data_IF_196570748432
#
_entry.id   IF_196570748432
#
_cell.length_a   1.000
_cell.length_b   1.000
_cell.length_c   1.000
_cell.angle_alpha   90.00
_cell.angle_beta   90.00
_cell.angle_gamma   90.00
#
_symmetry.space_group_name_H-M   'P 1'
#
loop_
_entity.id
_entity.type
_entity.pdbx_description
1 polymer ?
#
# COMPACT_ATOMS: atom_id res chain seq x y z
N UNK A 1 23.04 10.28 5.86
CA UNK A 1 22.33 9.65 5.61
C UNK A 1 21.34 10.29 4.39
N UNK A 2 21.64 9.58 2.85
CA UNK A 2 21.62 10.33 1.25
C UNK A 2 19.66 10.36 0.99
N UNK A 3 19.42 11.41 0.97
CA UNK A 3 17.94 11.59 0.45
C UNK A 3 18.14 10.79 -1.09
N UNK A 4 17.79 10.02 -1.28
CA UNK A 4 17.22 8.93 -2.40
C UNK A 4 16.14 9.80 -3.00
N UNK A 5 15.82 11.09 -4.03
CA UNK A 5 14.54 11.16 -4.57
C UNK A 5 14.85 9.86 -5.69
N UNK A 6 13.36 10.01 -6.00
CA UNK A 6 13.45 8.73 -7.61
C UNK A 6 13.68 9.76 -8.92
N UNK A 7 14.30 9.54 -9.45
CA UNK A 7 14.39 9.92 -10.70
C UNK A 7 13.96 9.31 -11.48
N UNK A 8 13.18 9.43 -12.39
CA UNK A 8 12.15 8.66 -12.92
C UNK A 8 10.29 8.74 -13.32
N UNK A 9 9.31 10.13 -13.25
CA UNK A 9 8.19 10.68 -13.79
C UNK A 9 8.44 11.65 -14.08
N UNK A 10 8.63 11.74 -15.31
CA UNK A 10 8.81 12.68 -16.28
C UNK A 10 7.36 13.59 -15.98
N UNK A 11 7.06 14.52 -15.26
CA UNK A 11 5.55 14.65 -15.30
C UNK A 11 5.38 16.41 -16.36
N UNK A 12 6.29 15.95 -17.84
CA UNK A 12 5.63 16.75 -18.80
C UNK A 12 4.39 17.11 -18.76
N UNK A 13 3.82 18.16 -18.53
CA UNK A 13 2.24 18.78 -18.95
C UNK A 13 1.36 19.78 -17.69
N UNK A 14 1.89 19.31 -16.82
CA UNK A 14 0.83 19.45 -15.91
C UNK A 14 0.45 20.62 -14.27
N UNK A 15 1.73 21.77 -14.63
CA UNK A 15 1.49 22.90 -13.82
C UNK A 15 1.59 23.37 -12.59
N UNK A 16 2.64 23.92 -12.19
CA UNK A 16 3.61 25.00 -11.14
C UNK A 16 2.80 25.67 -10.64
N UNK A 17 0.56 25.68 -10.80
CA UNK A 17 0.23 26.21 -10.37
C UNK A 17 -0.48 26.04 -8.81
N UNK A 18 -1.45 26.82 -8.29
CA UNK A 18 -2.68 26.68 -7.03
C UNK A 18 -3.51 25.25 -7.28
N UNK A 19 -3.47 24.52 -8.58
CA UNK A 19 -5.20 23.91 -8.73
C UNK A 19 -3.82 22.75 -9.87
N UNK A 20 -4.40 21.86 -9.64
CA UNK A 20 -3.61 20.44 -10.00
C UNK A 20 -4.51 19.92 -11.61
N UNK A 21 -4.07 18.76 -12.01
CA UNK A 21 -4.73 18.43 -13.15
C UNK A 21 -5.90 18.21 -12.94
N UNK A 22 -6.50 17.60 -11.80
CA UNK A 22 -8.10 17.13 -11.82
C UNK A 22 -9.02 18.67 -11.67
N UNK A 23 -8.62 19.65 -11.06
CA UNK A 23 -9.64 20.82 -11.00
C UNK A 23 -9.47 21.44 -12.10
N UNK A 24 -8.36 20.82 -12.97
CA UNK A 24 -8.26 21.41 -14.75
C UNK A 24 -9.61 20.38 -15.32
N UNK A 25 -9.66 19.14 -15.38
CA UNK A 25 -10.17 18.20 -15.21
C UNK A 25 -12.03 18.10 -15.23
N UNK A 26 -12.38 18.91 -13.93
CA UNK A 26 -13.17 19.27 -13.42
C UNK A 26 -13.94 20.46 -13.90
N UNK A 27 -13.18 21.66 -13.72
CA UNK A 27 -13.81 22.97 -14.70
C UNK A 27 -14.02 22.52 -16.23
N UNK A 28 -14.02 21.76 -16.93
CA UNK A 28 -13.62 21.13 -18.21
C UNK A 28 -15.05 20.30 -18.36
N UNK A 29 -15.11 20.14 -17.57
CA UNK A 29 -16.22 18.34 -17.67
C UNK A 29 -17.58 19.69 -17.39
N UNK A 30 -17.29 20.61 -16.41
CA UNK A 30 -18.46 21.33 -16.02
C UNK A 30 -18.87 22.25 -17.11
N UNK A 31 -18.18 22.79 -18.08
CA UNK A 31 -18.20 23.61 -19.72
C UNK A 31 -18.75 22.31 -20.24
N UNK A 32 -18.88 21.22 -20.40
CA UNK A 32 -19.01 20.84 -21.70
C UNK A 32 -20.15 19.85 -21.22
N UNK A 33 -20.61 19.63 -19.70
CA UNK A 33 -21.81 18.52 -19.63
C UNK A 33 -22.29 19.59 -18.03
N UNK A 34 -23.10 20.53 -18.33
CA UNK A 34 -23.61 21.42 -17.31
C UNK A 34 -24.13 21.26 -16.36
N UNK A 35 -25.24 20.17 -16.84
CA UNK A 35 -26.17 19.00 -16.28
C UNK A 35 -25.70 17.76 -15.42
N UNK A 36 -25.03 17.83 -15.31
CA UNK A 36 -23.68 17.00 -14.50
C UNK A 36 -23.09 17.37 -13.29
N UNK A 37 -23.24 16.79 -12.29
CA UNK A 37 -22.44 16.82 -10.85
C UNK A 37 -20.76 16.06 -10.58
N UNK A 38 -20.04 17.35 -11.51
CA UNK A 38 -18.58 16.66 -11.28
C UNK A 38 -17.78 16.76 -10.28
N UNK A 39 -18.32 17.28 -9.28
CA UNK A 39 -17.65 17.25 -7.84
C UNK A 39 -16.77 16.22 -7.40
N UNK A 40 -17.43 14.44 -7.20
CA UNK A 40 -17.23 13.60 -6.86
C UNK A 40 -15.66 13.30 -7.67
N UNK A 41 -15.20 13.49 -8.62
CA UNK A 41 -14.14 13.51 -9.45
C UNK A 41 -13.25 14.16 -8.66
N UNK A 42 -13.05 15.00 -7.82
CA UNK A 42 -12.00 16.22 -6.87
C UNK A 42 -11.69 14.82 -6.22
N UNK A 43 -12.60 14.13 -5.89
CA UNK A 43 -11.96 12.94 -4.72
C UNK A 43 -11.26 11.74 -5.16
N UNK A 44 -11.81 11.33 -6.32
CA UNK A 44 -11.87 9.97 -6.84
C UNK A 44 -10.44 10.27 -7.67
N UNK A 45 -10.72 11.17 -8.00
CA UNK A 45 -9.42 11.42 -9.36
C UNK A 45 -7.88 11.56 -8.26
N UNK A 46 -8.14 12.17 -7.12
CA UNK A 46 -7.23 12.63 -6.37
C UNK A 46 -6.71 10.84 -5.49
N UNK A 47 -7.52 10.42 -5.27
CA UNK A 47 -7.23 9.22 -4.48
C UNK A 47 -6.59 7.87 -5.57
N UNK A 48 -7.17 7.91 -7.04
CA UNK A 48 -6.36 7.11 -7.71
C UNK A 48 -5.03 7.88 -7.93
N UNK A 49 -4.72 8.54 -8.06
CA UNK A 49 -3.35 9.67 -8.30
C UNK A 49 -2.17 9.64 -6.96
N UNK A 50 -3.10 9.44 -6.24
CA UNK A 50 -1.92 9.61 -4.98
C UNK A 50 -1.98 8.03 -4.95
N UNK A 51 -2.81 7.28 -4.78
CA UNK A 51 -2.20 5.52 -4.50
C UNK A 51 -1.31 5.45 -5.95
N UNK A 52 -1.61 5.56 -6.52
CA UNK A 52 -0.41 4.96 -8.08
C UNK A 52 1.41 6.16 -7.55
N UNK A 53 1.19 7.02 -7.12
CA UNK A 53 2.50 7.65 -6.74
C UNK A 53 2.70 7.41 -5.36
N UNK A 54 2.35 6.65 -4.29
CA UNK A 54 2.40 6.38 -2.76
C UNK A 54 2.93 4.52 -3.35
N UNK A 55 2.00 3.85 -4.58
CA UNK A 55 2.95 2.87 -4.57
C UNK A 55 4.09 2.38 -5.41
N UNK A 56 4.29 3.61 -6.06
CA UNK A 56 5.63 3.81 -6.57
C UNK A 56 6.78 4.00 -6.04
N UNK A 57 6.35 5.06 -5.08
CA UNK A 57 7.34 5.15 -3.84
C UNK A 57 7.67 4.19 -2.63
N UNK A 58 7.01 3.06 -2.90
CA UNK A 58 6.55 1.76 -1.72
C UNK A 58 7.30 1.15 -2.50
N UNK A 59 7.05 0.51 -4.07
CA UNK A 59 7.83 -0.40 -4.77
C UNK A 59 9.48 -0.12 -5.00
N UNK A 60 9.26 1.23 -5.21
CA UNK A 60 10.83 1.65 -5.56
C UNK A 60 12.17 1.36 -3.50
N UNK A 61 11.38 1.86 -2.77
CA UNK A 61 11.63 1.57 -1.89
C UNK A 61 12.12 0.06 -0.61
N UNK A 62 11.20 -0.93 -1.41
CA UNK A 62 11.44 -1.73 -1.24
C UNK A 62 12.19 -2.97 -2.46
N UNK A 63 12.48 -2.59 -3.38
CA UNK A 63 13.19 -3.00 -4.70
C UNK A 63 14.42 -3.56 -3.99
N UNK A 64 15.58 -2.76 -3.32
CA UNK A 64 16.87 -3.12 -2.67
C UNK A 64 16.83 -4.49 -1.40
N UNK A 65 15.19 -4.80 -1.12
CA UNK A 65 15.19 -6.11 -0.85
C UNK A 65 14.55 -7.30 -1.07
N UNK A 66 14.25 -6.84 -2.72
CA UNK A 66 14.00 -8.28 -3.18
C UNK A 66 12.35 -8.40 -3.16
N UNK A 67 11.45 -7.39 -2.10
CA UNK A 67 10.29 -7.22 -1.99
C UNK A 67 9.27 -6.02 -2.82
N UNK A 68 7.79 -6.88 -3.16
CA UNK A 68 7.05 -6.23 -3.86
C UNK A 68 5.93 -5.42 -2.69
N UNK A 69 5.60 -4.40 -2.75
CA UNK A 69 4.53 -3.94 -1.76
C UNK A 69 3.77 -4.98 -1.47
N UNK A 70 3.23 -6.02 -2.14
CA UNK A 70 1.89 -6.95 -1.50
C UNK A 70 3.11 -7.90 -0.94
N UNK A 71 4.41 -8.24 -1.42
CA UNK A 71 5.04 -9.50 -0.34
C UNK A 71 4.99 -8.72 1.03
N UNK A 72 5.67 -7.42 0.79
CA UNK A 72 5.57 -6.39 2.03
C UNK A 72 4.71 -6.71 3.13
N UNK A 73 3.31 -6.53 2.80
CA UNK A 73 2.22 -6.76 3.45
C UNK A 73 1.92 -8.17 3.62
N UNK A 74 2.68 -9.06 3.50
CA UNK A 74 2.14 -10.62 3.75
C UNK A 74 3.33 -10.56 5.01
N UNK A 75 4.23 -10.46 4.81
CA UNK A 75 5.25 -10.23 6.10
C UNK A 75 4.90 -9.69 7.12
N UNK A 76 4.34 -8.09 6.53
CA UNK A 76 4.37 -7.63 7.49
C UNK A 76 2.72 -8.09 8.52
N UNK A 77 2.23 -8.68 7.83
CA UNK A 77 1.07 -9.69 8.56
C UNK A 77 1.09 -10.60 9.20
N UNK A 78 2.06 -11.47 9.00
CA UNK A 78 2.53 -12.39 9.65
C UNK A 78 3.73 -11.92 10.85
N UNK A 79 4.31 -10.80 10.61
CA UNK A 79 5.05 -10.22 12.15
C UNK A 79 4.02 -9.82 13.08
N UNK A 80 2.61 -9.68 12.48
CA UNK A 80 1.87 -9.06 13.59
C UNK A 80 0.72 -9.83 14.04
N UNK A 81 0.98 -11.44 13.75
CA UNK A 81 0.52 -12.55 14.02
C UNK A 81 0.58 -13.02 15.65
N UNK A 82 -0.18 -13.89 16.23
CA UNK A 82 0.15 -13.81 17.32
C UNK A 82 0.56 -15.88 16.94
N UNK A 83 0.59 -15.91 15.85
CA UNK A 83 1.41 -17.29 15.73
C UNK A 83 1.25 -17.75 14.37
N UNK A 84 1.49 -18.97 13.53
CA UNK A 84 1.33 -19.56 12.54
C UNK A 84 -0.60 -19.38 12.10
N UNK A 85 -0.87 -19.23 11.12
CA UNK A 85 -2.03 -18.46 10.06
C UNK A 85 -2.05 -19.72 9.05
N UNK A 86 -3.71 -20.08 8.48
CA UNK A 86 -3.74 -20.75 7.38
C UNK A 86 -3.86 -19.43 6.12
N UNK A 87 -3.56 -19.79 5.14
CA UNK A 87 -3.59 -19.16 3.87
C UNK A 87 -4.85 -18.09 3.83
N UNK A 88 -6.17 -18.31 4.15
CA UNK A 88 -7.60 -17.95 4.19
C UNK A 88 -8.00 -16.82 5.06
N UNK A 89 -6.82 -16.99 6.37
CA UNK A 89 -6.85 -16.30 7.58
C UNK A 89 -6.01 -14.93 6.89
N UNK A 90 -4.75 -15.38 6.39
CA UNK A 90 -3.95 -14.10 5.59
C UNK A 90 -4.63 -13.21 4.83
N UNK A 91 -5.57 -14.32 3.77
CA UNK A 91 -5.83 -13.07 2.63
C UNK A 91 -7.10 -12.15 3.53
N UNK A 92 -7.87 -12.35 5.07
CA UNK A 92 -8.64 -11.76 5.17
C UNK A 92 -7.85 -10.53 5.97
N UNK A 93 -6.84 -10.71 6.06
CA UNK A 93 -5.79 -9.47 6.85
C UNK A 93 -4.83 -8.66 5.77
N UNK A 94 -5.12 -8.95 4.55
CA UNK A 94 -4.04 -8.85 3.64
C UNK A 94 -4.92 -7.30 3.23
N UNK A 95 -3.21 -5.96 3.54
CA UNK A 95 -4.57 -4.95 2.93
C UNK A 95 -4.54 -4.80 1.17
N UNK A 96 -3.52 -5.22 0.39
CA UNK A 96 -3.73 -5.93 -1.12
C UNK A 96 -4.07 -6.93 -1.10
N UNK A 97 -5.52 -7.43 -1.62
CA UNK A 97 -5.75 -8.84 -2.45
C UNK A 97 -5.48 -8.68 -3.52
N UNK A 98 -4.71 -9.69 -4.05
CA UNK A 98 -3.90 -10.18 -5.44
C UNK A 98 -4.26 -11.40 -5.69
N UNK A 99 -5.12 -11.89 -6.85
CA UNK A 99 -5.06 -13.44 -7.47
C UNK A 99 -3.99 -14.26 -7.18
N UNK A 100 -2.52 -13.83 -7.01
CA UNK A 100 -1.60 -14.46 -6.75
C UNK A 100 -0.69 -14.54 -5.89
N UNK A 101 -1.61 -15.19 -4.74
CA UNK A 101 -1.49 -15.45 -3.57
C UNK A 101 -0.24 -16.19 -3.05
N UNK A 102 -0.45 -17.61 -3.63
CA UNK A 102 0.41 -18.66 -3.29
C UNK A 102 1.65 -18.44 -4.14
N UNK A 103 2.03 -17.86 -5.69
CA UNK A 103 3.10 -17.46 -6.10
C UNK A 103 4.17 -16.82 -5.58
N UNK A 104 3.37 -15.84 -4.69
CA UNK A 104 3.97 -14.66 -3.65
C UNK A 104 4.59 -15.61 -2.49
N UNK A 105 4.12 -16.26 -1.77
CA UNK A 105 4.44 -17.08 -0.86
C UNK A 105 5.47 -18.00 -0.72
N UNK A 106 4.99 -18.53 -2.13
CA UNK A 106 6.71 -19.64 -2.42
C UNK A 106 7.58 -18.83 -2.72
N UNK A 107 7.80 -17.30 -3.47
CA UNK A 107 8.78 -16.56 -3.22
C UNK A 107 9.46 -16.01 -1.54
N UNK A 108 8.58 -15.48 -1.43
CA UNK A 108 8.93 -15.29 0.26
C UNK A 108 9.34 -16.79 0.93
N UNK A 109 8.96 -17.35 0.28
CA UNK A 109 9.84 -18.72 1.22
C UNK A 109 10.95 -19.00 0.78
N UNK A 110 11.16 -19.17 -0.53
CA UNK A 110 12.34 -19.34 -1.29
C UNK A 110 13.45 -18.15 -0.82
N UNK A 111 13.34 -17.30 -0.69
CA UNK A 111 13.93 -15.67 -0.29
C UNK A 111 14.33 -15.73 1.41
N UNK A 112 13.75 -16.90 2.47
CA UNK A 112 13.91 -17.17 3.45
C UNK A 112 13.21 -16.14 4.04
N UNK A 113 11.65 -15.68 3.65
CA UNK A 113 10.89 -14.26 4.54
C UNK A 113 10.18 -15.10 6.20
N UNK A 114 9.43 -16.13 5.07
CA UNK A 114 8.43 -17.04 5.65
C UNK A 114 9.11 -18.65 5.63
N UNK A 115 7.81 -19.14 6.63
CA UNK A 115 8.30 -20.92 6.75
C UNK A 115 6.54 -21.11 7.02
N UNK A 116 6.66 -22.73 6.36
CA UNK A 116 5.48 -23.10 6.13
C UNK A 116 5.44 -24.26 7.14
N UNK A 117 4.11 -24.80 7.62
CA UNK A 117 4.37 -26.35 8.43
C UNK A 117 2.50 -26.91 8.04
N UNK A 118 3.16 -28.38 8.30
CA UNK A 118 1.48 -28.92 8.55
C UNK A 118 0.14 -27.98 8.94
N UNK A 119 -0.70 -28.24 9.07
CA UNK A 119 -1.78 -28.04 9.51
C UNK A 119 -2.26 -29.21 10.30
N UNK A 120 -2.49 -29.23 11.86
CA UNK A 120 -2.28 -30.34 12.56
C UNK A 120 -4.07 -30.45 12.35
N UNK A 121 -4.94 -29.73 12.24
CA UNK A 121 -6.61 -29.88 12.02
C UNK A 121 -6.70 -29.78 11.06
N UNK A 122 -6.05 -29.54 9.55
CA UNK A 122 -6.42 -29.83 8.37
C UNK A 122 -4.98 -30.66 7.95
N UNK A 123 -5.11 -31.91 7.18
CA UNK A 123 -4.09 -32.21 6.62
C UNK A 123 -3.66 -31.88 5.19
N UNK A 124 -4.63 -31.26 4.60
CA UNK A 124 -4.85 -30.44 3.43
C UNK A 124 -4.08 -29.09 3.12
N UNK A 125 -4.54 -28.71 4.28
CA UNK A 125 -3.30 -27.25 4.43
C UNK A 125 -2.35 -27.26 4.96
N UNK A 126 -1.88 -26.50 5.12
CA UNK A 126 -0.48 -25.44 5.53
C UNK A 126 -0.66 -24.23 6.60
N UNK A 127 0.26 -23.86 7.62
CA UNK A 127 0.14 -22.76 8.27
C UNK A 127 1.29 -21.98 7.73
N UNK A 128 1.35 -20.73 7.97
CA UNK A 128 2.30 -19.81 7.24
C UNK A 128 2.89 -18.85 8.67
N UNK A 129 4.14 -18.99 8.19
CA UNK A 129 4.20 -18.05 9.52
C UNK A 129 5.75 -17.13 9.44
N UNK A 130 6.10 -15.73 9.54
CA UNK A 130 7.51 -15.30 9.25
C UNK A 130 8.34 -16.43 9.84
N UNK A 131 9.77 -16.28 9.50
CA UNK A 131 10.40 -17.18 9.72
C UNK A 131 11.61 -15.98 10.62
N UNK A 132 12.52 -16.88 11.31
CA UNK A 132 12.82 -16.16 12.36
C UNK A 132 14.10 -15.15 11.32
N UNK A 133 14.97 -15.07 10.53
CA UNK A 133 15.52 -14.38 9.84
C UNK A 133 14.37 -13.75 9.18
N UNK A 134 13.14 -13.98 8.55
CA UNK A 134 12.73 -12.60 7.71
C UNK A 134 11.70 -12.07 8.86
N UNK A 135 12.04 -12.54 10.08
CA UNK A 135 10.93 -11.60 11.39
C UNK A 135 12.16 -10.61 11.69
N UNK A 136 13.55 -10.85 11.80
CA UNK A 136 14.64 -10.10 11.78
C UNK A 136 15.18 -8.97 10.98
N UNK A 137 14.97 -9.55 9.56
CA UNK A 137 15.02 -8.69 8.11
C UNK A 137 13.82 -7.28 8.38
N UNK A 138 12.55 -7.63 8.77
CA UNK A 138 11.46 -7.20 8.84
C UNK A 138 11.54 -5.57 9.66
N UNK A 139 12.20 -6.37 11.22
CA UNK A 139 12.07 -5.38 12.19
C UNK A 139 13.37 -4.06 11.69
N UNK A 140 14.28 -4.86 10.94
CA UNK A 140 15.20 -3.77 10.26
C UNK A 140 15.12 -2.92 9.19
N UNK A 141 14.13 -3.17 8.20
CA UNK A 141 13.08 -2.43 7.74
C UNK A 141 12.01 -1.71 7.40
N UNK A 142 11.41 -2.00 8.50
CA UNK A 142 10.34 -1.53 8.99
C UNK A 142 10.46 -0.01 9.43
N UNK A 143 11.52 0.37 10.38
CA UNK A 143 11.88 1.88 10.48
C UNK A 143 11.99 3.00 8.99
N UNK A 144 12.79 1.87 8.35
CA UNK A 144 12.73 3.09 7.12
C UNK A 144 11.75 3.49 6.19
N UNK A 145 10.62 1.81 6.06
CA UNK A 145 9.63 2.19 5.76
C UNK A 145 8.17 3.26 6.23
N UNK A 146 8.27 2.85 7.00
CA UNK A 146 7.46 4.38 8.16
C UNK A 146 7.95 5.94 7.98
N UNK A 147 9.54 5.97 7.74
CA UNK A 147 10.21 6.76 7.33
C UNK A 147 9.56 7.24 5.65
N UNK A 148 9.34 6.88 5.02
CA UNK A 148 9.43 6.87 3.69
C UNK A 148 7.57 7.76 3.63
N UNK A 149 6.74 6.76 4.38
CA UNK A 149 5.48 7.21 4.79
C UNK A 149 5.41 8.48 5.39
N UNK A 150 6.29 8.64 6.45
CA UNK A 150 5.78 10.47 7.19
C UNK A 150 6.12 11.08 5.97
N UNK A 151 7.65 10.89 5.26
CA UNK A 151 7.56 11.72 4.22
C UNK A 151 6.78 11.56 2.94
N UNK A 152 6.30 11.03 2.53
CA UNK A 152 5.12 11.88 1.36
C UNK A 152 3.79 11.88 1.96
N UNK A 153 3.71 12.34 3.70
CA UNK A 153 2.88 12.72 3.82
C UNK A 153 2.88 13.83 4.79
N UNK A 154 4.12 14.48 4.67
CA UNK A 154 5.08 15.58 5.72
C UNK A 154 4.40 17.21 5.32
N UNK A 155 3.61 17.56 3.61
CA UNK A 155 3.46 18.79 3.50
C UNK A 155 1.99 18.81 4.28
N UNK A 156 0.73 17.84 5.00
CA UNK A 156 0.46 17.54 6.07
C UNK A 156 0.45 18.34 7.70
N UNK A 157 -0.26 19.16 8.14
CA UNK A 157 0.36 19.23 9.79
C UNK A 157 -0.58 17.78 10.32
N UNK A 158 -0.46 18.03 11.54
CA UNK A 158 -1.35 16.74 11.70
C UNK A 158 -2.54 16.73 12.35
N UNK A 159 -3.12 17.57 12.55
CA UNK A 159 -4.54 17.93 12.18
C UNK A 159 -5.27 17.70 10.44
N UNK A 160 -4.37 17.70 9.89
CA UNK A 160 -4.75 17.70 8.39
C UNK A 160 -4.49 15.67 8.30
N UNK A 161 -3.14 15.48 8.75
CA UNK A 161 -3.26 13.95 8.50
C UNK A 161 -4.30 13.34 9.26
N UNK A 162 -4.55 13.87 10.94
CA UNK A 162 -6.13 13.02 11.39
C UNK A 162 -7.10 13.24 10.89
N UNK A 163 -7.77 14.32 9.77
CA UNK A 163 -8.64 14.54 9.20
C UNK A 163 -8.99 13.72 7.88
N UNK A 164 -7.74 13.37 7.50
CA UNK A 164 -8.07 12.82 6.10
C UNK A 164 -8.17 11.24 6.47
N UNK A 165 -7.03 11.14 7.28
CA UNK A 165 -7.31 9.63 7.49
C UNK A 165 -8.67 9.34 8.24
N UNK A 166 -9.16 10.19 9.11
CA UNK A 166 -10.58 9.99 9.10
C UNK A 166 -11.56 9.55 8.13
N UNK A 167 -11.58 10.64 7.02
CA UNK A 167 -12.12 10.66 6.15
C UNK A 167 -11.79 9.15 5.56
N UNK A 168 -10.82 8.81 5.14
CA UNK A 168 -10.31 7.76 4.56
C UNK A 168 -11.06 6.45 5.07
N UNK A 169 -10.94 6.93 6.41
CA UNK A 169 -11.49 5.63 7.38
C UNK A 169 -13.10 5.08 6.96
N UNK A 170 -13.64 6.59 7.40
CA UNK A 170 -15.27 6.29 6.41
C UNK A 170 -15.49 5.97 5.60
N UNK A 171 -14.54 5.85 4.55
CA UNK A 171 -15.09 5.44 3.09
C UNK A 171 -14.62 4.29 2.83
N UNK A 172 -13.58 3.77 3.64
CA UNK A 172 -13.58 2.21 3.84
C UNK A 172 -14.02 1.14 4.82
N UNK A 173 -15.09 1.99 5.81
CA UNK A 173 -15.86 0.88 6.69
C UNK A 173 -17.08 1.07 5.85
N UNK A 174 -17.64 1.52 4.93
CA UNK A 174 -18.79 1.87 3.65
C UNK A 174 -18.60 0.73 2.82
N UNK A 175 -17.43 0.71 2.54
CA UNK A 175 -17.22 -0.32 1.25
C UNK A 175 -17.17 -1.56 1.35
N UNK A 176 -15.80 -1.99 2.44
CA UNK A 176 -16.16 -3.16 3.10
C UNK A 176 -17.00 -3.92 3.75
N UNK A 177 -17.90 -3.08 4.08
CA UNK A 177 -19.56 -3.87 4.63
C UNK A 177 -20.66 -4.22 3.88
#
# INVERSE_FOLDING_TARGET
MASVTPQGLSVDGLGNGPRDWIDRTQARWGELRPELDVAPMGVVGRLLRAAQLVMACCEAYLEPFDLSCAEFGIISTLCRSDGPISPGELTRQLMFTGPATTKRLRRLEQAGWIARSINPDDARGFLIVASDDGAQRFAELLPGYLGLEASLVSVLDDDQRGTLAATLRQLLVDWDA
#
